data_IF_259335719927
#
_entry.id   IF_259335719927
#
_cell.length_a   1.000
_cell.length_b   1.000
_cell.length_c   1.000
_cell.angle_alpha   90.00
_cell.angle_beta   90.00
_cell.angle_gamma   90.00
#
_symmetry.space_group_name_H-M   'P 1'
#
loop_
_entity.id
_entity.type
_entity.pdbx_description
1 polymer ?
#
# COMPACT_ATOMS: atom_id res chain seq x y z
N UNK A 1 -33.04 -2.24 42.83
CA UNK A 1 -32.88 -0.82 42.13
C UNK A 1 -31.90 -1.31 40.80
N UNK A 2 -32.83 -1.39 39.47
CA UNK A 2 -31.97 -1.28 38.29
C UNK A 2 -31.38 0.13 37.84
N UNK A 3 -30.56 0.48 37.57
CA UNK A 3 -30.33 2.21 37.48
C UNK A 3 -30.80 1.67 35.59
N UNK A 4 -31.64 2.64 35.24
CA UNK A 4 -32.33 2.94 34.39
C UNK A 4 -31.23 3.41 33.04
N UNK A 5 -30.04 3.05 32.22
CA UNK A 5 -29.48 3.84 31.01
C UNK A 5 -30.16 5.23 30.50
N UNK A 6 -30.26 6.11 30.86
CA UNK A 6 -30.77 7.13 29.99
C UNK A 6 -30.20 7.45 28.85
N UNK A 7 -30.83 7.27 27.61
CA UNK A 7 -30.85 7.93 26.44
C UNK A 7 -29.99 8.93 25.87
N UNK A 8 -28.81 9.41 26.18
CA UNK A 8 -28.19 10.65 25.98
C UNK A 8 -27.66 10.77 24.33
N UNK A 9 -28.67 11.38 23.84
CA UNK A 9 -28.58 12.62 22.74
C UNK A 9 -27.93 11.72 21.40
N UNK A 10 -28.34 11.77 20.23
CA UNK A 10 -27.79 11.28 19.33
C UNK A 10 -26.47 12.35 18.92
N UNK A 11 -25.16 12.29 18.41
CA UNK A 11 -24.51 13.21 18.13
C UNK A 11 -24.78 14.67 17.29
N UNK A 12 -24.63 15.54 17.32
CA UNK A 12 -25.32 16.85 15.95
C UNK A 12 -23.66 16.14 15.17
N UNK A 13 -24.40 16.77 13.87
CA UNK A 13 -23.65 16.36 12.57
C UNK A 13 -21.72 17.02 12.74
N UNK A 14 -21.69 17.53 13.48
CA UNK A 14 -20.17 17.86 14.23
C UNK A 14 -19.19 16.87 14.94
N UNK A 15 -20.14 16.07 16.03
CA UNK A 15 -19.63 15.20 17.22
C UNK A 15 -19.95 13.49 16.08
N UNK A 16 -20.60 13.35 15.48
CA UNK A 16 -20.56 12.31 14.32
C UNK A 16 -19.26 12.15 13.38
N UNK A 17 -18.77 13.48 13.05
CA UNK A 17 -17.47 13.80 12.21
C UNK A 17 -16.29 13.63 12.74
N UNK A 18 -16.02 14.35 14.24
CA UNK A 18 -15.24 14.43 15.38
C UNK A 18 -15.29 12.76 16.07
N UNK A 19 -15.96 11.95 15.91
CA UNK A 19 -16.23 10.41 16.50
C UNK A 19 -15.96 9.45 15.13
N UNK A 20 -16.25 9.84 13.73
CA UNK A 20 -16.05 9.29 12.69
C UNK A 20 -14.15 9.14 12.43
N UNK A 21 -13.59 10.52 12.97
CA UNK A 21 -12.33 10.74 12.81
C UNK A 21 -11.53 9.89 14.03
N UNK A 22 -12.56 9.98 14.92
CA UNK A 22 -11.68 9.45 16.28
C UNK A 22 -11.57 7.60 16.17
N UNK A 23 -12.65 7.25 15.02
CA UNK A 23 -12.68 5.57 15.13
C UNK A 23 -11.53 5.48 13.87
N UNK A 24 -11.31 6.61 12.86
CA UNK A 24 -10.22 6.52 12.25
C UNK A 24 -8.78 6.44 12.32
N UNK A 25 -9.09 7.31 13.78
CA UNK A 25 -7.51 6.79 14.11
C UNK A 25 -7.00 5.73 15.13
N UNK A 26 -8.22 5.74 15.61
CA UNK A 26 -8.28 3.99 16.89
C UNK A 26 -8.41 3.13 15.50
N UNK A 27 -8.98 3.15 14.91
CA UNK A 27 -9.31 1.46 14.10
C UNK A 27 -8.02 1.69 12.85
N UNK A 28 -8.20 2.70 12.23
CA UNK A 28 -7.13 3.07 11.33
C UNK A 28 -5.58 2.48 11.32
N UNK A 29 -4.82 1.85 10.11
CA UNK A 29 -3.84 1.72 9.95
C UNK A 29 -3.16 3.08 9.87
N UNK A 30 -2.01 3.53 10.27
CA UNK A 30 -1.26 4.73 9.92
C UNK A 30 -0.36 4.48 9.28
N UNK A 31 0.82 5.78 8.77
CA UNK A 31 1.88 5.31 8.30
C UNK A 31 2.93 5.23 9.31
N UNK A 32 2.85 5.17 10.44
CA UNK A 32 3.97 4.70 11.75
C UNK A 32 3.54 3.40 11.68
N UNK A 33 2.65 2.61 11.68
CA UNK A 33 2.26 1.25 11.77
C UNK A 33 2.93 0.37 10.44
N UNK A 34 2.77 1.34 9.24
CA UNK A 34 3.46 0.18 8.34
C UNK A 34 5.04 0.48 7.87
N UNK A 35 5.78 1.32 8.71
CA UNK A 35 6.63 1.94 8.76
C UNK A 35 7.10 1.03 9.88
N UNK A 36 7.05 0.82 11.12
CA UNK A 36 7.46 0.21 12.04
C UNK A 36 7.61 -1.61 11.66
N UNK A 37 6.68 -1.79 10.66
CA UNK A 37 7.02 -3.69 9.66
C UNK A 37 8.20 -3.42 8.73
N UNK A 38 8.75 -2.21 8.75
CA UNK A 38 9.72 -2.44 8.22
C UNK A 38 11.19 -3.17 8.43
N UNK A 39 11.11 -2.87 9.62
CA UNK A 39 11.95 -3.44 10.56
C UNK A 39 12.32 -4.73 10.97
N UNK A 40 10.85 -4.81 11.05
CA UNK A 40 10.40 -6.34 12.08
C UNK A 40 10.45 -7.45 10.95
N UNK A 41 11.14 -8.51 11.16
CA UNK A 41 11.72 -9.54 10.44
C UNK A 41 12.15 -9.31 9.14
N UNK A 42 13.50 -8.32 9.00
CA UNK A 42 14.36 -9.12 7.93
C UNK A 42 15.42 -9.80 8.44
N UNK A 43 14.90 -11.42 7.77
CA UNK A 43 15.20 -12.55 8.16
C UNK A 43 17.05 -12.76 8.02
N UNK A 44 17.45 -13.45 9.33
CA UNK A 44 18.89 -13.04 9.48
C UNK A 44 20.19 -13.61 8.14
N UNK A 45 19.79 -14.61 7.33
CA UNK A 45 20.35 -15.40 6.64
C UNK A 45 20.40 -14.81 4.77
N UNK A 46 20.98 -13.65 4.31
CA UNK A 46 20.83 -13.26 3.25
C UNK A 46 21.29 -14.49 2.18
N UNK A 47 20.38 -14.61 1.08
CA UNK A 47 21.54 -15.47 -0.17
C UNK A 47 22.57 -14.49 -0.67
N UNK A 48 23.30 -14.68 -1.67
CA UNK A 48 23.96 -14.65 -2.67
C UNK A 48 22.73 -13.80 -3.71
N UNK A 49 23.22 -13.12 -4.78
CA UNK A 49 22.49 -12.26 -5.64
C UNK A 49 21.67 -13.24 -6.49
N UNK A 50 22.53 -14.40 -7.22
CA UNK A 50 22.22 -15.44 -7.79
C UNK A 50 21.01 -16.07 -7.43
N UNK A 51 21.47 -16.46 -6.02
CA UNK A 51 20.33 -17.51 -5.20
C UNK A 51 19.22 -16.51 -5.21
N UNK A 52 18.86 -14.78 -4.50
CA UNK A 52 18.28 -13.81 -4.57
C UNK A 52 17.09 -14.23 -5.82
N UNK A 53 17.64 -14.00 -6.89
CA UNK A 53 16.57 -13.91 -8.40
C UNK A 53 16.32 -14.95 -8.34
N UNK A 54 16.70 -16.10 -7.84
CA UNK A 54 15.99 -17.60 -7.83
C UNK A 54 14.52 -17.41 -6.91
N UNK A 55 14.98 -16.98 -5.29
CA UNK A 55 14.03 -17.16 -4.68
C UNK A 55 12.67 -15.81 -5.42
N UNK A 56 13.35 -14.58 -5.52
CA UNK A 56 11.95 -14.01 -6.15
C UNK A 56 11.35 -14.47 -7.43
N UNK A 57 11.86 -15.20 -8.22
CA UNK A 57 10.93 -16.13 -8.37
C UNK A 57 9.74 -17.25 -8.17
N UNK A 58 10.44 -17.56 -7.33
CA UNK A 58 9.57 -18.29 -5.62
C UNK A 58 8.24 -17.66 -5.07
N UNK A 59 8.70 -16.63 -4.73
CA UNK A 59 8.07 -15.66 -3.84
C UNK A 59 7.12 -14.71 -5.26
N UNK A 60 6.88 -14.59 -6.10
CA UNK A 60 6.82 -14.23 -7.15
C UNK A 60 5.59 -15.48 -7.57
N UNK A 61 5.72 -16.84 -7.93
CA UNK A 61 4.81 -17.55 -8.26
C UNK A 61 3.85 -17.50 -6.98
N UNK A 62 4.27 -17.79 -5.76
CA UNK A 62 3.71 -17.95 -4.78
C UNK A 62 2.46 -16.88 -4.30
N UNK A 63 2.37 -15.36 -4.94
CA UNK A 63 1.81 -14.88 -4.34
C UNK A 63 0.80 -14.70 -5.46
N UNK A 64 1.18 -15.10 -6.85
CA UNK A 64 0.27 -15.05 -8.01
C UNK A 64 -0.14 -16.36 -8.05
N UNK A 65 -0.22 -17.44 -7.61
CA UNK A 65 -0.97 -18.72 -7.42
C UNK A 65 -2.75 -18.66 -6.73
N UNK A 66 -2.25 -17.61 -6.29
CA UNK A 66 -3.97 -17.20 -5.05
C UNK A 66 -4.03 -18.46 -4.12
N UNK A 67 -3.34 -19.48 -4.54
CA UNK A 67 -3.65 -21.13 -3.71
C UNK A 67 -3.21 -20.72 -2.49
N UNK A 68 -2.00 -20.45 -1.87
CA UNK A 68 -1.18 -20.12 -0.92
C UNK A 68 -1.92 -19.73 0.44
N UNK A 69 -1.73 -20.12 1.32
CA UNK A 69 -2.67 -19.54 2.62
C UNK A 69 -2.18 -18.08 3.07
N UNK A 70 -2.57 -17.25 3.31
CA UNK A 70 -2.32 -15.64 3.61
C UNK A 70 -1.22 -15.65 4.10
N UNK A 71 -1.09 -16.38 5.39
CA UNK A 71 -0.32 -16.55 6.22
C UNK A 71 1.02 -16.54 5.96
N UNK A 72 1.57 -18.18 4.60
CA UNK A 72 2.36 -17.83 3.73
C UNK A 72 2.82 -16.78 3.04
N UNK A 73 1.41 -16.16 2.78
CA UNK A 73 1.59 -14.95 1.57
C UNK A 73 2.82 -14.13 2.59
N UNK A 74 2.54 -13.41 3.66
CA UNK A 74 2.94 -12.47 4.85
C UNK A 74 4.22 -12.81 4.50
N UNK A 75 4.96 -14.32 4.64
CA UNK A 75 6.33 -14.64 4.97
C UNK A 75 7.09 -14.83 3.84
N UNK A 76 6.51 -14.85 2.40
CA UNK A 76 6.76 -14.51 1.39
C UNK A 76 7.28 -12.58 0.90
N UNK A 77 6.51 -12.07 1.46
CA UNK A 77 6.39 -10.35 1.43
C UNK A 77 7.15 -10.05 2.20
N UNK A 78 7.78 -10.66 3.65
CA UNK A 78 8.95 -10.12 4.50
C UNK A 78 10.34 -10.59 4.11
N UNK A 79 10.33 -12.00 3.22
CA UNK A 79 11.62 -12.37 2.76
C UNK A 79 11.57 -11.10 1.13
N UNK A 80 10.76 -11.02 0.65
CA UNK A 80 10.94 -9.70 -0.79
C UNK A 80 11.36 -8.65 0.19
N UNK A 81 10.82 -7.86 1.05
CA UNK A 81 11.31 -6.81 1.90
C UNK A 81 13.15 -7.00 2.16
N UNK A 82 13.34 -8.18 3.00
CA UNK A 82 14.81 -8.85 3.14
C UNK A 82 15.57 -8.69 1.71
N UNK A 83 15.31 -9.30 0.91
CA UNK A 83 16.59 -8.95 -1.01
C UNK A 83 16.37 -7.56 -1.29
N UNK A 84 14.92 -6.80 -1.27
CA UNK A 84 15.21 -5.49 -1.81
C UNK A 84 15.77 -4.43 -0.77
N UNK A 85 15.74 -4.90 0.50
CA UNK A 85 16.77 -3.96 1.36
C UNK A 85 18.18 -4.28 1.00
N UNK A 86 18.48 -5.70 0.75
CA UNK A 86 20.08 -5.97 1.05
C UNK A 86 20.67 -5.39 -0.56
N UNK A 87 19.99 -5.37 -1.64
CA UNK A 87 20.62 -5.37 -2.81
C UNK A 87 19.84 -3.92 -3.60
N UNK A 88 19.09 -3.05 -2.99
CA UNK A 88 18.34 -1.85 -3.67
C UNK A 88 19.72 -0.97 -3.86
N UNK A 89 20.54 -1.14 -2.98
CA UNK A 89 21.45 -0.12 -3.03
C UNK A 89 22.96 -0.56 -3.78
N UNK A 90 22.92 -1.70 -4.27
CA UNK A 90 24.57 -2.37 -4.65
C UNK A 90 23.80 -2.92 -6.36
N UNK A 91 22.59 -3.36 -6.18
CA UNK A 91 21.92 -3.10 -7.90
C UNK A 91 20.87 -3.19 -7.94
N UNK A 92 20.72 -1.55 -8.06
CA UNK A 92 19.23 -0.62 -8.28
C UNK A 92 18.57 -1.43 -9.46
N UNK A 93 19.39 -1.65 -10.41
CA UNK A 93 18.35 -1.86 -11.82
C UNK A 93 18.42 -2.97 -12.12
N UNK A 94 18.84 -3.78 -11.66
CA UNK A 94 18.72 -5.32 -11.88
C UNK A 94 17.15 -5.74 -10.76
N UNK A 95 17.28 -5.28 -9.65
CA UNK A 95 15.99 -5.52 -8.79
C UNK A 95 15.24 -4.74 -9.03
N UNK A 96 14.69 -3.83 -9.68
CA UNK A 96 13.71 -2.86 -10.72
C UNK A 96 13.29 -3.28 -11.54
N UNK A 97 14.50 -3.96 -12.26
CA UNK A 97 13.25 -5.36 -13.16
C UNK A 97 12.91 -5.97 -12.52
N UNK A 98 13.22 -7.45 -11.69
CA UNK A 98 12.92 -7.94 -11.01
C UNK A 98 11.39 -7.77 -10.54
N UNK A 99 11.54 -6.81 -9.75
CA UNK A 99 10.18 -6.09 -9.02
C UNK A 99 9.06 -5.74 -9.73
N UNK A 100 9.50 -5.04 -10.88
CA UNK A 100 8.57 -4.65 -12.17
C UNK A 100 8.02 -6.39 -12.71
N UNK A 101 8.09 -7.20 -12.51
CA UNK A 101 7.89 -8.65 -12.85
C UNK A 101 6.68 -9.08 -11.97
N UNK A 102 6.78 -8.50 -10.65
CA UNK A 102 5.48 -8.72 -9.47
C UNK A 102 4.28 -7.95 -9.57
N UNK A 103 4.11 -7.40 -11.09
CA UNK A 103 2.92 -6.66 -10.93
C UNK A 103 1.41 -7.48 -10.87
N UNK A 104 1.50 -8.46 -11.61
CA UNK A 104 0.29 -9.41 -11.53
C UNK A 104 0.13 -10.38 -10.02
N UNK A 105 1.24 -10.33 -9.24
CA UNK A 105 1.57 -11.04 -8.62
C UNK A 105 0.66 -10.35 -6.92
N UNK A 106 1.09 -8.71 -6.85
CA UNK A 106 0.44 -7.75 -6.37
C UNK A 106 -0.59 -7.64 -6.74
N UNK A 107 -1.21 -7.72 -8.08
CA UNK A 107 -2.48 -7.50 -8.37
C UNK A 107 -3.27 -8.71 -7.59
N UNK A 108 -2.89 -9.80 -7.81
CA UNK A 108 -3.57 -10.94 -7.10
C UNK A 108 -3.58 -10.58 -5.82
N UNK A 109 -2.91 -10.13 -4.76
CA UNK A 109 -2.43 -10.07 -3.53
C UNK A 109 -3.63 -8.82 -3.11
N UNK A 110 -3.74 -7.97 -4.12
CA UNK A 110 -4.43 -6.90 -3.37
C UNK A 110 -5.56 -7.10 -3.29
N UNK A 111 -6.59 -7.79 -4.06
CA UNK A 111 -7.66 -8.67 -4.02
C UNK A 111 -8.30 -9.38 -2.87
N UNK A 112 -7.32 -9.95 -1.93
CA UNK A 112 -7.96 -10.70 -0.91
C UNK A 112 -8.57 -9.89 0.06
N UNK A 113 -9.51 -10.60 0.66
CA UNK A 113 -10.50 -9.93 1.78
C UNK A 113 -10.20 -9.65 3.12
N UNK A 114 -8.40 -10.29 3.42
CA UNK A 114 -8.29 -10.08 4.56
C UNK A 114 -7.30 -9.22 4.91
N UNK A 115 -7.57 -8.03 6.06
CA UNK A 115 -7.33 -6.75 5.73
C UNK A 115 -5.22 -7.18 6.66
N UNK A 116 -5.63 -8.49 7.28
CA UNK A 116 -3.76 -8.79 7.75
C UNK A 116 -2.99 -8.62 6.71
N UNK A 117 -3.51 -8.70 5.38
CA UNK A 117 -2.84 -9.57 4.30
C UNK A 117 -2.42 -7.70 3.29
N UNK A 118 -3.42 -7.16 3.07
CA UNK A 118 -3.22 -5.53 3.25
C UNK A 118 -2.58 -5.10 4.07
N UNK A 119 -2.08 -4.57 4.83
CA UNK A 119 -1.23 -4.14 5.84
C UNK A 119 0.14 -4.33 5.55
N UNK A 120 0.31 -5.77 5.26
CA UNK A 120 1.63 -6.51 4.88
C UNK A 120 1.58 -6.01 3.51
N UNK A 121 1.31 -6.05 2.30
CA UNK A 121 1.17 -5.62 1.22
C UNK A 121 1.73 -4.29 1.04
N UNK A 122 0.87 -3.49 1.54
CA UNK A 122 1.33 -1.55 1.59
C UNK A 122 2.60 -0.99 2.59
N UNK A 123 2.88 -2.38 3.74
CA UNK A 123 4.04 -2.19 4.06
C UNK A 123 5.24 -2.27 2.91
N UNK A 124 4.60 -3.29 2.34
CA UNK A 124 6.05 -4.13 1.26
C UNK A 124 6.13 -3.75 0.16
N UNK A 125 5.35 -2.50 -0.61
CA UNK A 125 5.03 -2.03 -1.53
C UNK A 125 5.52 -0.48 -1.23
N UNK A 126 5.36 0.22 0.04
CA UNK A 126 6.06 1.24 0.20
C UNK A 126 7.54 1.43 0.98
N UNK A 127 7.52 0.12 1.59
CA UNK A 127 9.54 -0.07 1.42
C UNK A 127 9.86 -0.55 0.29
N UNK A 128 9.41 -1.13 -0.53
CA UNK A 128 10.23 -1.14 -1.97
C UNK A 128 10.20 0.21 -2.54
N UNK A 129 8.80 1.25 -2.64
CA UNK A 129 9.02 2.51 -3.06
C UNK A 129 10.29 3.40 -2.21
N UNK A 130 10.23 3.47 -0.98
CA UNK A 130 11.19 4.12 -0.37
C UNK A 130 12.59 3.46 -0.86
N UNK A 131 13.16 2.20 -0.91
CA UNK A 131 14.44 1.91 -1.54
C UNK A 131 14.77 2.13 -2.32
N UNK A 132 13.75 1.99 -3.60
CA UNK A 132 13.55 2.33 -5.09
C UNK A 132 13.51 3.57 -5.73
N UNK A 133 12.59 4.55 -4.76
CA UNK A 133 12.54 5.95 -5.36
C UNK A 133 11.96 5.90 -6.79
N UNK A 134 11.37 7.12 -7.42
CA UNK A 134 11.28 7.02 -8.79
C UNK A 134 11.46 5.49 -9.47
N UNK A 135 12.36 4.67 -9.88
CA UNK A 135 12.47 4.08 -10.53
C UNK A 135 10.90 2.70 -9.89
N UNK A 136 10.57 2.93 -8.63
CA UNK A 136 9.23 2.23 -8.52
C UNK A 136 7.96 2.62 -9.41
N UNK A 137 8.11 4.23 -10.24
CA UNK A 137 6.81 3.81 -10.92
C UNK A 137 6.33 3.53 -12.32
N UNK A 138 7.01 2.58 -12.58
CA UNK A 138 6.52 2.13 -13.36
C UNK A 138 5.30 0.92 -12.78
N UNK A 139 5.84 0.36 -11.41
CA UNK A 139 5.20 -0.58 -10.90
C UNK A 139 3.94 0.42 -10.27
N UNK A 140 4.14 1.06 -9.94
CA UNK A 140 2.57 1.60 -9.07
C UNK A 140 2.02 2.21 -10.26
N UNK A 141 2.07 2.65 -11.37
CA UNK A 141 1.48 3.20 -12.36
C UNK A 141 0.22 1.73 -12.82
N UNK A 142 0.79 0.46 -12.79
CA UNK A 142 0.51 -0.75 -13.45
C UNK A 142 -0.83 -1.11 -12.02
N UNK A 143 -0.24 -1.07 -10.64
CA UNK A 143 -0.91 -1.40 -9.47
C UNK A 143 -2.13 -0.68 -9.08
N UNK A 144 -1.84 0.06 -9.70
CA UNK A 144 -2.56 1.94 -8.85
C UNK A 144 -4.47 1.37 -9.25
N UNK A 145 -4.54 0.90 -10.60
CA UNK A 145 -5.97 0.69 -10.85
C UNK A 145 -6.72 -0.35 -10.10
N UNK A 146 -5.79 -1.43 -9.52
CA UNK A 146 -6.26 -2.31 -8.90
C UNK A 146 -6.16 -2.09 -7.34
N UNK A 147 -5.39 -1.43 -6.72
CA UNK A 147 -5.50 -0.74 -5.28
C UNK A 147 -6.37 0.13 -5.37
N UNK A 148 -6.98 0.96 -6.33
CA UNK A 148 -7.88 1.92 -5.98
C UNK A 148 -9.44 0.94 -5.89
N UNK A 149 -9.39 0.10 -6.33
CA UNK A 149 -10.61 -0.90 -6.30
C UNK A 149 -10.96 -1.06 -4.07
N UNK A 150 -10.11 -1.15 -3.48
CA UNK A 150 -9.94 -1.28 -2.45
C UNK A 150 -10.80 0.00 -1.70
N UNK A 151 -11.01 0.86 -2.11
CA UNK A 151 -11.45 2.01 -1.00
C UNK A 151 -13.02 1.82 -1.62
N UNK A 152 -13.34 0.65 -2.13
CA UNK A 152 -15.27 0.89 -2.74
C UNK A 152 -15.58 0.04 -1.95
N UNK A 153 -15.28 -1.11 -1.52
CA UNK A 153 -15.60 -2.60 -1.14
C UNK A 153 -14.57 -3.25 0.03
N UNK A 154 -14.32 -2.70 0.88
CA UNK A 154 -13.09 -3.13 1.47
C UNK A 154 -12.96 -2.46 3.09
N UNK A 155 -12.60 -3.20 3.98
CA UNK A 155 -12.95 -3.05 5.57
C UNK A 155 -12.17 -1.58 5.66
N UNK A 156 -12.29 -0.83 6.81
CA UNK A 156 -11.68 0.16 7.25
C UNK A 156 -9.69 -0.04 7.67
N UNK A 157 -9.87 -1.08 8.59
CA UNK A 157 -8.33 -1.29 8.22
C UNK A 157 -7.46 -1.62 7.27
N UNK A 158 -8.21 -2.24 5.60
CA UNK A 158 -7.71 -2.63 4.67
C UNK A 158 -7.49 -1.00 3.75
N UNK A 159 -8.61 -0.26 3.88
CA UNK A 159 -8.78 1.09 3.11
C UNK A 159 -7.37 2.08 4.06
N UNK A 160 -7.57 2.34 5.24
CA UNK A 160 -6.50 2.89 6.12
C UNK A 160 -4.96 2.22 5.72
N UNK A 161 -4.54 1.21 5.67
CA UNK A 161 -3.17 0.47 5.31
C UNK A 161 -3.69 0.95 3.73
N UNK A 162 -4.00 0.60 2.82
CA UNK A 162 -3.82 1.07 1.59
C UNK A 162 -3.79 3.04 1.50
N UNK A 163 -4.48 3.51 2.19
CA UNK A 163 -4.49 4.93 2.10
C UNK A 163 -2.55 5.49 2.91
N UNK A 164 -2.37 4.75 3.44
CA UNK A 164 -1.68 5.39 4.35
C UNK A 164 0.00 5.12 3.68
N UNK A 165 -0.14 3.55 2.96
CA UNK A 165 0.58 2.91 2.10
C UNK A 165 1.21 3.70 0.91
N UNK A 166 -0.25 4.29 -0.03
CA UNK A 166 0.04 4.70 -1.60
C UNK A 166 0.46 6.54 -0.68
N UNK A 167 0.21 6.75 0.13
CA UNK A 167 0.51 8.14 0.70
C UNK A 167 1.97 8.25 1.31
N UNK A 168 2.65 6.84 1.63
CA UNK A 168 3.94 6.75 1.78
C UNK A 168 4.88 6.40 0.58
N UNK A 169 4.08 6.15 -0.47
CA UNK A 169 4.70 5.76 -1.65
C UNK A 169 5.02 6.91 -3.01
N UNK A 170 4.18 8.20 -2.75
CA UNK A 170 3.74 9.21 -2.99
C UNK A 170 4.84 9.85 -2.76
N UNK A 171 5.30 9.50 -1.39
CA UNK A 171 5.96 10.79 -0.70
C UNK A 171 7.49 10.39 -1.24
N UNK A 172 8.01 9.04 -1.87
CA UNK A 172 9.50 8.38 -2.13
C UNK A 172 9.58 8.43 -4.19
N UNK A 173 7.99 8.40 -4.49
CA UNK A 173 8.10 8.02 -5.75
C UNK A 173 7.42 9.01 -6.45
N UNK A 174 8.16 9.79 -7.50
CA UNK A 174 7.65 11.04 -8.25
C UNK A 174 7.23 10.17 -9.58
N UNK A 175 6.09 9.97 -9.77
CA UNK A 175 5.87 9.27 -10.99
C UNK A 175 4.88 10.54 -11.86
N UNK A 176 4.97 11.48 -12.63
CA UNK A 176 4.01 12.01 -13.70
C UNK A 176 2.61 11.63 -14.00
N UNK A 177 2.88 10.19 -14.73
CA UNK A 177 1.96 9.22 -15.19
C UNK A 177 0.45 8.99 -14.20
N UNK A 178 1.55 8.66 -12.59
CA UNK A 178 0.00 8.67 -11.63
C UNK A 178 -0.75 9.70 -11.76
N UNK A 179 -0.41 11.14 -11.77
CA UNK A 179 -1.76 11.87 -12.02
C UNK A 179 -2.59 11.69 -13.08
N UNK A 180 -2.18 11.05 -13.84
CA UNK A 180 -3.21 11.19 -15.22
C UNK A 180 -3.33 9.92 -15.09
N UNK A 181 -3.28 8.65 -13.95
CA UNK A 181 -4.35 7.32 -13.96
C UNK A 181 -5.37 7.61 -12.54
N UNK A 182 -4.77 9.05 -11.61
CA UNK A 182 -5.63 9.48 -10.39
C UNK A 182 -6.73 10.42 -11.24
N UNK A 183 -6.24 11.40 -11.99
CA UNK A 183 -6.92 11.88 -13.18
C UNK A 183 -8.35 11.47 -13.75
N UNK A 184 -8.07 10.56 -14.61
CA UNK A 184 -8.74 9.32 -15.68
C UNK A 184 -9.82 8.98 -14.34
N UNK A 185 -9.81 8.21 -13.56
CA UNK A 185 -10.35 7.85 -12.23
C UNK A 185 -11.52 8.99 -11.58
N UNK A 186 -11.04 9.98 -11.27
CA UNK A 186 -11.56 11.32 -11.13
C UNK A 186 -13.03 11.32 -11.73
N UNK A 187 -12.79 11.41 -13.45
CA UNK A 187 -13.19 11.52 -14.26
C UNK A 187 -14.55 10.72 -14.30
N UNK A 188 -13.92 9.35 -14.75
CA UNK A 188 -14.97 8.33 -15.31
C UNK A 188 -15.31 7.17 -14.73
N UNK A 189 -14.30 7.04 -12.57
CA UNK A 189 -14.87 6.20 -12.09
C UNK A 189 -16.35 5.90 -11.33
N UNK A 190 -17.42 5.12 -11.61
CA UNK A 190 -18.63 5.19 -11.27
C UNK A 190 -18.65 5.58 -9.38
N UNK A 191 -17.77 4.97 -8.82
CA UNK A 191 -17.64 5.28 -7.49
C UNK A 191 -17.16 6.27 -7.06
N UNK A 192 -17.94 6.94 -5.85
CA UNK A 192 -18.17 8.31 -5.40
C UNK A 192 -17.07 7.75 -4.18
N UNK A 193 -16.74 6.91 -3.43
CA UNK A 193 -15.19 7.30 -2.68
C UNK A 193 -14.08 6.63 -3.21
N UNK A 194 -14.20 5.83 -4.40
CA UNK A 194 -12.29 5.99 -5.27
C UNK A 194 -12.26 7.02 -5.37
N UNK A 195 -13.39 8.22 -6.53
CA UNK A 195 -13.23 9.57 -6.76
C UNK A 195 -12.89 10.68 -5.64
N UNK A 196 -13.54 10.43 -4.57
CA UNK A 196 -13.26 11.07 -3.45
C UNK A 196 -11.34 11.06 -2.81
N UNK A 197 -11.30 9.61 -2.92
CA UNK A 197 -9.71 9.40 -2.44
C UNK A 197 -8.75 9.73 -3.78
N UNK A 198 -9.10 9.51 -4.76
CA UNK A 198 -8.41 9.58 -5.98
C UNK A 198 -7.89 11.33 -5.93
N UNK A 199 -8.68 12.14 -5.53
CA UNK A 199 -8.73 13.83 -5.41
C UNK A 199 -7.71 14.30 -4.10
N UNK A 200 -8.16 13.20 -2.91
CA UNK A 200 -7.02 13.65 -1.72
C UNK A 200 -5.81 13.07 -1.88
N UNK A 201 -5.36 12.14 -3.08
CA UNK A 201 -4.18 11.47 -3.29
C UNK A 201 -3.31 12.88 -4.32
N UNK A 202 -4.53 13.30 -5.04
CA UNK A 202 -3.74 13.95 -5.98
C UNK A 202 -3.35 15.53 -5.02
N UNK A 203 -4.14 16.26 -4.08
CA UNK A 203 -3.99 16.96 -3.00
C UNK A 203 -2.45 16.62 -2.32
N UNK A 204 -2.49 15.15 -1.88
CA UNK A 204 -1.18 15.39 -0.96
C UNK A 204 0.17 15.52 -1.99
N UNK A 205 -0.04 14.72 -3.11
CA UNK A 205 1.42 14.65 -4.26
C UNK A 205 1.86 16.28 -4.47
N UNK A 206 0.49 17.63 -4.17
CA UNK A 206 0.76 18.78 -4.58
C UNK A 206 1.44 19.62 -3.76
N UNK A 207 1.40 18.41 -2.13
CA UNK A 207 1.75 19.42 -0.98
C UNK A 207 3.53 18.59 -0.99
N UNK A 208 3.88 17.09 -1.23
CA UNK A 208 4.97 16.63 -1.66
C UNK A 208 5.94 16.96 -2.60
N UNK A 209 5.58 16.87 -3.84
CA UNK A 209 6.50 17.19 -4.90
C UNK A 209 7.12 18.34 -5.28
N UNK A 210 8.30 18.56 -5.46
CA UNK A 210 8.92 19.68 -6.02
C UNK A 210 7.85 20.00 -7.02
N UNK A 211 7.86 21.90 -7.53
CA UNK A 211 7.27 21.93 -8.90
C UNK A 211 8.20 21.91 -10.06
N UNK A 212 9.66 21.61 -9.99
CA UNK A 212 10.00 20.87 -11.23
C UNK A 212 9.91 19.35 -11.93
N UNK A 213 9.24 18.76 -10.69
CA UNK A 213 8.86 17.50 -11.02
C UNK A 213 7.50 17.28 -11.91
N UNK A 214 6.55 18.35 -11.90
CA UNK A 214 5.29 18.60 -12.07
C UNK A 214 4.77 18.93 -13.57
N UNK A 215 5.89 19.76 -14.40
CA UNK A 215 6.15 20.36 -15.58
C UNK A 215 6.68 19.30 -16.91
#
# INVERSE_FOLDING_TARGET
PKKALSCNSLPTKTGIFDFLLNIQKVLGVTKQDLMELWDKNIQTKMPRLSSAIVELNEIRSGLGSGTIEWTKQVILMKRLRGIVSKFSKSEPDLITIEINRFVEAFCCTVKNLRSKIHIEIFSTLSYIAYCLGDKFGLLLEKILPEVLTIFSTSSLPSISSAASGIELIFKFCQNPKTLNCLNENIKNNKSVPIRRKCSSFILEIFEHWEDRKLL
#
